data_IF_469658412993
#
_entry.id   IF_469658412993
#
_cell.length_a   1.000
_cell.length_b   1.000
_cell.length_c   1.000
_cell.angle_alpha   90.00
_cell.angle_beta   90.00
_cell.angle_gamma   90.00
#
_symmetry.space_group_name_H-M   'P 1'
#
loop_
_entity.id
_entity.type
_entity.pdbx_description
1 polymer ?
#
# COMPACT_ATOMS: atom_id res chain seq x y z
N UNK A 1 9.17 -0.12 2.26
CA UNK A 1 8.02 0.69 2.58
C UNK A 1 8.24 1.80 3.26
N UNK A 2 7.97 3.12 3.50
CA UNK A 2 8.78 4.04 4.12
C UNK A 2 8.31 3.80 6.02
N UNK A 3 9.50 3.93 6.29
CA UNK A 3 9.80 3.55 7.94
C UNK A 3 9.58 5.01 8.25
N UNK A 4 9.05 5.15 9.54
CA UNK A 4 8.28 6.01 10.60
C UNK A 4 9.92 7.34 11.14
N UNK A 5 11.15 6.26 11.50
CA UNK A 5 12.12 6.89 11.55
C UNK A 5 13.25 7.18 10.56
N UNK A 6 13.11 7.15 9.41
CA UNK A 6 13.75 7.28 8.63
C UNK A 6 12.93 8.27 7.93
N UNK A 7 11.53 8.71 7.80
CA UNK A 7 10.47 9.67 7.43
C UNK A 7 11.09 10.83 7.75
N UNK A 8 10.70 10.52 9.61
CA UNK A 8 10.64 12.19 10.85
C UNK A 8 12.33 12.77 10.79
N UNK A 9 12.98 11.66 10.71
CA UNK A 9 14.45 12.34 10.10
C UNK A 9 15.06 12.40 8.76
N UNK A 10 14.44 12.95 7.45
CA UNK A 10 14.76 13.24 6.44
C UNK A 10 13.49 14.65 6.08
N UNK A 11 12.90 15.69 6.77
CA UNK A 11 11.65 16.46 6.16
C UNK A 11 11.87 16.71 5.10
N UNK A 12 13.31 17.15 4.39
CA UNK A 12 14.10 17.73 3.15
C UNK A 12 13.65 16.43 1.88
N UNK A 13 13.26 15.08 2.49
CA UNK A 13 12.92 14.14 1.10
C UNK A 13 11.48 14.62 0.42
N UNK A 14 10.77 14.96 1.49
CA UNK A 14 9.16 15.01 1.41
C UNK A 14 8.66 16.41 1.47
N UNK A 15 8.84 17.00 1.37
CA UNK A 15 8.78 18.87 1.86
C UNK A 15 7.30 18.89 2.03
N UNK A 16 6.36 18.20 0.61
CA UNK A 16 5.18 18.61 0.57
C UNK A 16 4.14 17.52 1.72
N UNK A 17 4.53 16.46 2.25
CA UNK A 17 3.92 15.40 3.00
C UNK A 17 4.05 15.92 4.15
N UNK A 18 5.87 16.84 4.76
CA UNK A 18 5.91 17.14 5.62
C UNK A 18 5.04 18.55 5.86
N UNK A 19 4.74 19.83 4.87
CA UNK A 19 3.81 20.45 5.43
C UNK A 19 2.12 20.19 5.17
N UNK A 20 2.04 19.32 4.83
CA UNK A 20 0.37 18.89 5.32
C UNK A 20 0.21 18.59 7.18
N UNK A 21 1.07 17.55 7.12
CA UNK A 21 0.97 17.23 8.88
C UNK A 21 1.45 18.32 9.64
N UNK A 22 2.49 19.43 9.61
CA UNK A 22 2.66 20.31 10.40
C UNK A 22 2.14 21.49 10.57
N UNK A 23 1.13 21.75 9.30
CA UNK A 23 -0.05 22.85 8.60
C UNK A 23 -1.19 22.56 9.18
N UNK A 24 -1.32 20.97 9.51
CA UNK A 24 -2.65 20.91 10.39
C UNK A 24 -3.55 20.58 9.13
N UNK A 25 -3.24 20.26 7.49
CA UNK A 25 -4.06 19.61 6.93
C UNK A 25 -4.74 18.51 6.13
N UNK A 26 -4.16 17.83 7.01
CA UNK A 26 -4.99 16.35 7.06
C UNK A 26 -4.36 15.30 8.07
N UNK A 27 -5.10 14.39 8.53
CA UNK A 27 -4.95 13.50 9.14
C UNK A 27 -3.61 12.49 9.13
N UNK A 28 -2.76 12.62 9.62
CA UNK A 28 -1.61 11.45 9.72
C UNK A 28 -1.35 10.85 10.90
N UNK A 29 -1.06 9.42 10.71
CA UNK A 29 -0.68 8.08 11.92
C UNK A 29 0.42 7.26 11.22
N UNK A 30 1.19 6.66 11.92
CA UNK A 30 1.88 5.72 12.56
C UNK A 30 1.29 4.03 12.43
N UNK A 31 1.19 3.50 11.67
CA UNK A 31 0.84 2.33 11.55
C UNK A 31 2.13 1.59 12.71
N UNK A 32 1.73 0.32 13.28
CA UNK A 32 2.35 -0.51 14.27
C UNK A 32 2.33 -1.91 13.53
N UNK A 33 3.20 -2.44 12.50
CA UNK A 33 3.47 -3.73 12.10
C UNK A 33 3.46 -4.63 13.10
N UNK A 34 2.78 -5.75 12.82
CA UNK A 34 2.83 -7.26 13.49
C UNK A 34 3.68 -7.95 12.35
N UNK A 35 4.70 -8.63 12.84
CA UNK A 35 5.43 -9.91 12.09
C UNK A 35 4.20 -10.57 11.44
N UNK A 36 4.34 -11.14 10.36
CA UNK A 36 5.36 -10.28 9.01
C UNK A 36 5.37 -9.42 8.42
N UNK A 37 6.56 -8.32 8.76
CA UNK A 37 6.41 -7.34 8.11
C UNK A 37 6.24 -7.15 6.12
N UNK A 38 5.20 -7.76 5.99
CA UNK A 38 5.19 -7.62 4.53
C UNK A 38 3.90 -6.84 3.82
N UNK A 39 3.74 -6.36 2.54
CA UNK A 39 3.05 -5.49 2.28
C UNK A 39 2.12 -5.77 2.47
N UNK A 40 1.40 -7.30 2.12
CA UNK A 40 0.06 -7.92 2.00
C UNK A 40 -0.77 -7.84 3.96
N UNK A 41 0.11 -8.01 4.73
CA UNK A 41 -0.53 -7.71 6.54
C UNK A 41 -0.58 -6.63 6.34
N UNK A 42 0.30 -5.56 6.08
CA UNK A 42 0.79 -3.99 6.53
C UNK A 42 -1.09 -3.39 5.62
N UNK A 43 -1.09 -4.06 4.65
CA UNK A 43 -2.14 -3.09 3.71
C UNK A 43 -3.50 -3.54 4.07
N UNK A 44 -3.69 -4.70 4.63
CA UNK A 44 -4.55 -5.23 5.75
C UNK A 44 -5.07 -4.56 6.93
N UNK A 45 -3.60 -4.58 7.44
CA UNK A 45 -4.27 -3.51 8.92
C UNK A 45 -4.73 -2.36 8.49
N UNK A 46 -4.54 -1.68 7.56
CA UNK A 46 -4.14 -0.40 7.44
C UNK A 46 -5.81 -0.10 6.56
N UNK A 47 -6.14 -1.05 6.22
CA UNK A 47 -7.77 -1.20 5.10
C UNK A 47 -8.65 -1.53 5.93
N UNK A 48 -8.53 -2.91 7.09
CA UNK A 48 -9.34 -3.55 7.58
C UNK A 48 -9.42 -3.55 8.98
N UNK A 49 -8.84 -2.68 9.29
CA UNK A 49 -8.30 -2.57 11.20
C UNK A 49 -7.78 -3.59 11.91
N UNK A 50 -7.48 -4.82 10.95
CA UNK A 50 -6.62 -6.01 12.16
C UNK A 50 -6.08 -6.68 11.36
N UNK A 51 -4.88 -6.97 11.88
CA UNK A 51 -3.77 -7.47 12.38
C UNK A 51 -4.22 -9.20 11.23
N UNK A 52 -3.44 -9.50 10.15
CA UNK A 52 -3.83 -10.76 10.09
C UNK A 52 -3.01 -11.99 10.51
N UNK A 53 -3.73 -13.22 10.72
CA UNK A 53 -3.05 -14.21 11.35
C UNK A 53 -1.78 -14.69 10.67
N UNK A 54 -0.85 -14.88 11.28
CA UNK A 54 1.00 -15.15 10.70
C UNK A 54 0.63 -16.92 10.25
N UNK A 55 0.13 -17.49 11.21
CA UNK A 55 -0.52 -18.54 10.20
C UNK A 55 -1.34 -18.93 8.61
N UNK A 56 -2.46 -18.28 8.76
CA UNK A 56 -2.71 -17.70 7.87
C UNK A 56 -1.95 -17.37 6.41
N UNK A 57 -1.00 -16.39 6.90
CA UNK A 57 -0.13 -15.72 5.71
C UNK A 57 1.21 -17.14 5.20
N UNK A 58 1.43 -17.19 6.45
CA UNK A 58 2.35 -18.22 6.12
C UNK A 58 2.05 -19.39 5.30
N UNK A 59 0.70 -20.24 5.18
CA UNK A 59 0.31 -21.15 4.31
C UNK A 59 -0.71 -20.79 3.41
N UNK A 60 -1.29 -19.65 2.93
CA UNK A 60 -1.79 -19.08 1.79
C UNK A 60 -1.09 -17.52 1.22
N UNK A 61 0.33 -17.63 1.21
CA UNK A 61 1.04 -16.48 0.55
C UNK A 61 0.49 -15.51 0.03
N UNK A 62 0.33 -16.42 -1.85
CA UNK A 62 -0.80 -15.37 -2.78
C UNK A 62 -1.82 -14.94 -2.67
N UNK A 63 -3.07 -15.88 -1.78
CA UNK A 63 -4.51 -14.78 -1.75
C UNK A 63 -4.79 -14.98 -0.62
N UNK A 64 -5.51 -13.98 -0.04
CA UNK A 64 -6.09 -14.19 0.97
C UNK A 64 -7.47 -14.98 1.18
N UNK A 65 -7.73 -15.96 1.29
CA UNK A 65 -9.11 -17.33 1.13
C UNK A 65 -10.38 -16.73 1.45
N UNK A 66 -9.74 -15.55 2.65
CA UNK A 66 -10.96 -15.41 3.85
C UNK A 66 -11.50 -13.87 3.55
N UNK A 67 -12.67 -13.53 3.04
CA UNK A 67 -12.93 -11.97 2.97
C UNK A 67 -12.80 -11.33 3.73
N UNK A 68 -12.51 -10.23 3.98
CA UNK A 68 -13.09 -9.08 4.52
C UNK A 68 -13.57 -7.90 4.63
N UNK A 69 -13.86 -7.46 5.52
CA UNK A 69 -14.71 -5.51 5.23
C UNK A 69 -13.32 -5.21 5.75
N UNK A 70 -13.26 -3.88 4.22
CA UNK A 70 -12.37 -3.41 4.32
C UNK A 70 -13.08 -2.11 4.13
N UNK A 71 -12.03 -0.78 4.22
CA UNK A 71 -12.58 0.80 4.19
C UNK A 71 -13.32 0.50 2.32
N UNK A 72 -12.78 -0.06 1.63
CA UNK A 72 -13.36 0.12 0.25
C UNK A 72 -14.31 -0.09 0.09
N UNK A 73 -14.69 -1.49 0.74
CA UNK A 73 -15.90 -1.98 1.00
C UNK A 73 -17.29 -0.75 1.06
N UNK A 74 -16.96 0.36 1.69
CA UNK A 74 -17.81 1.03 2.23
C UNK A 74 -17.46 2.70 2.05
N UNK A 75 -16.65 2.89 0.51
CA UNK A 75 -16.46 3.44 0.31
C UNK A 75 -17.41 3.88 -1.25
N UNK A 76 -17.48 4.66 -1.75
CA UNK A 76 -18.57 5.23 -3.10
C UNK A 76 -17.76 4.36 -4.09
N UNK A 77 -16.24 5.18 -4.72
CA UNK A 77 -14.98 4.84 -5.21
C UNK A 77 -13.82 4.81 -4.85
N UNK A 78 -13.12 4.08 -5.23
CA UNK A 78 -11.33 4.10 -5.15
C UNK A 78 -10.82 3.72 -6.22
N UNK A 79 -9.99 4.22 -6.50
CA UNK A 79 -8.92 4.45 -7.61
C UNK A 79 -7.12 3.69 -6.82
N UNK A 80 -6.94 2.80 -7.57
CA UNK A 80 -5.35 2.14 -7.18
C UNK A 80 -4.35 2.17 -8.24
N UNK A 81 -3.28 2.20 -7.99
CA UNK A 81 -2.24 2.14 -9.08
C UNK A 81 -1.23 1.52 -8.18
N UNK A 82 -0.25 0.36 -9.07
CA UNK A 82 0.93 -0.15 -8.62
C UNK A 82 0.93 -1.78 -8.82
N UNK A 83 1.46 -2.19 -7.88
CA UNK A 83 1.83 -3.84 -8.36
C UNK A 83 1.23 -4.35 -8.12
N UNK A 84 0.94 -5.34 -9.18
CA UNK A 84 -0.03 -6.52 -9.03
C UNK A 84 -0.01 -7.71 -8.12
N UNK A 85 0.61 -8.03 -7.29
CA UNK A 85 0.92 -8.72 -6.31
C UNK A 85 0.08 -8.09 -5.21
N UNK A 86 -0.28 -6.73 -5.22
CA UNK A 86 -0.93 -5.95 -3.82
C UNK A 86 -2.50 -5.78 -4.30
N UNK A 87 -2.63 -5.75 -5.32
CA UNK A 87 -3.84 -4.96 -6.23
C UNK A 87 -4.40 -6.27 -6.27
N UNK A 88 -4.26 -7.32 -6.86
CA UNK A 88 -5.22 -8.49 -6.85
C UNK A 88 -5.82 -9.00 -5.11
N UNK A 89 -4.93 -8.49 -4.80
CA UNK A 89 -5.53 -8.59 -3.17
C UNK A 89 -6.73 -7.95 -2.82
N UNK A 90 -7.60 -7.15 -3.11
CA UNK A 90 -7.87 -6.46 -3.59
C UNK A 90 -9.42 -6.58 -4.80
N UNK A 91 -9.28 -7.51 -5.82
CA UNK A 91 -10.06 -7.30 -7.06
C UNK A 91 -11.64 -7.66 -6.65
N UNK A 92 -12.09 -8.53 -5.46
CA UNK A 92 -12.98 -8.36 -5.04
C UNK A 92 -13.98 -7.11 -4.37
N UNK A 93 -13.00 -6.21 -4.95
CA UNK A 93 -13.86 -4.32 -4.48
C UNK A 93 -14.19 -3.97 -5.37
N UNK A 94 -15.75 -4.32 -5.49
CA UNK A 94 -16.31 -3.78 -6.83
C UNK A 94 -16.34 -2.39 -7.53
N UNK A 95 -16.17 -1.39 -6.43
CA UNK A 95 -16.06 -0.30 -6.27
C UNK A 95 -14.42 0.63 -6.82
N UNK A 96 -13.98 -0.32 -6.94
CA UNK A 96 -12.46 -0.24 -7.21
C UNK A 96 -11.94 -0.32 -8.75
N UNK A 97 -11.23 0.63 -8.93
CA UNK A 97 -10.46 1.08 -10.06
C UNK A 97 -8.93 0.36 -9.97
N UNK A 98 -8.67 -0.27 -10.38
CA UNK A 98 -7.27 -1.01 -10.66
C UNK A 98 -6.48 -0.64 -11.77
N UNK A 99 -5.37 -0.27 -11.48
CA UNK A 99 -4.31 -0.02 -12.62
C UNK A 99 -3.08 -0.56 -12.10
N UNK A 100 -2.67 -1.63 -12.91
CA UNK A 100 -1.61 -2.53 -12.69
C UNK A 100 -0.17 -1.89 -14.12
N UNK A 101 0.66 -2.17 -13.78
CA UNK A 101 2.02 -2.22 -14.49
C UNK A 101 1.88 -4.21 -14.65
N UNK A 102 2.89 -4.12 -15.48
CA UNK A 102 3.28 -5.75 -15.91
C UNK A 102 4.32 -6.61 -14.69
N UNK A 103 3.82 -7.52 -14.23
CA UNK A 103 4.19 -8.41 -13.54
C UNK A 103 5.73 -8.56 -13.96
N UNK A 104 6.16 -8.36 -15.28
CA UNK A 104 7.66 -8.30 -15.40
C UNK A 104 8.53 -7.26 -15.39
N UNK A 105 7.83 -6.36 -14.60
CA UNK A 105 8.35 -4.85 -14.67
C UNK A 105 8.64 -4.99 -13.33
N UNK A 106 8.12 -5.91 -12.53
CA UNK A 106 8.65 -5.98 -11.15
C UNK A 106 10.14 -6.35 -10.61
N UNK A 107 11.68 -5.42 -10.91
CA UNK A 107 12.42 -5.36 -10.93
C UNK A 107 13.23 -4.47 -9.48
N UNK A 108 12.95 -5.20 -8.32
CA UNK A 108 13.33 -4.26 -7.40
C UNK A 108 14.59 -4.75 -6.85
N UNK A 109 15.19 -5.65 -7.50
CA UNK A 109 16.86 -6.00 -7.04
C UNK A 109 17.70 -4.56 -8.35
N UNK A 110 17.07 -3.82 -9.10
CA UNK A 110 17.69 -3.22 -10.17
C UNK A 110 18.02 -1.73 -9.38
N UNK A 111 18.98 -0.78 -9.97
CA UNK A 111 19.29 0.67 -9.55
C UNK A 111 17.83 1.19 -10.30
N UNK A 112 16.99 1.43 -10.77
CA UNK A 112 16.14 1.51 -11.71
C UNK A 112 14.60 1.29 -11.25
N UNK A 113 14.64 0.91 -9.45
CA UNK A 113 12.97 1.21 -9.40
C UNK A 113 12.17 2.27 -9.11
N UNK A 114 12.39 3.01 -9.25
CA UNK A 114 11.89 4.63 -9.72
C UNK A 114 11.07 4.28 -11.08
N UNK A 115 11.46 3.55 -11.71
CA UNK A 115 10.57 2.94 -13.01
C UNK A 115 9.05 2.96 -12.84
N UNK A 116 9.25 2.29 -11.73
CA UNK A 116 7.72 1.77 -11.01
C UNK A 116 6.39 2.99 -10.76
N UNK A 117 7.42 3.97 -9.95
CA UNK A 117 6.96 5.37 -9.78
C UNK A 117 6.88 6.69 -10.86
N UNK A 118 7.50 6.15 -11.38
CA UNK A 118 7.10 7.05 -12.81
C UNK A 118 6.11 6.07 -13.73
N UNK A 119 5.95 5.04 -14.00
CA UNK A 119 5.18 4.56 -14.82
C UNK A 119 3.09 4.77 -13.81
N UNK A 120 3.65 5.10 -12.28
CA UNK A 120 2.40 5.61 -11.85
C UNK A 120 2.27 7.31 -11.95
N UNK A 121 3.12 7.44 -12.32
CA UNK A 121 2.93 9.66 -12.26
C UNK A 121 2.82 9.76 -13.93
N UNK A 122 2.92 8.83 -14.93
CA UNK A 122 2.68 8.48 -16.59
C UNK A 122 0.96 8.51 -16.23
N UNK A 123 0.10 8.22 -15.48
CA UNK A 123 -1.09 7.61 -15.54
C UNK A 123 -1.72 8.46 -14.23
N UNK A 124 -1.81 9.37 -13.69
CA UNK A 124 -2.09 9.90 -12.98
C UNK A 124 -2.00 11.55 -12.78
N UNK A 125 -0.72 11.91 -13.66
CA UNK A 125 -0.41 13.47 -13.77
C UNK A 125 -1.05 13.99 -15.72
#
# INVERSE_FOLDING_TARGET
GLRMDTFSQNPDKSPFLHSLIRERKGISGTSRTHVPTESRPGHVAIFAGFTEDVSAVARGWKHNPVPFDSVFNRTREAWMWGSPDIMKLFDNTPNAHSFMYDENDEDFASNEAYKLDEWVFNHVE
#
